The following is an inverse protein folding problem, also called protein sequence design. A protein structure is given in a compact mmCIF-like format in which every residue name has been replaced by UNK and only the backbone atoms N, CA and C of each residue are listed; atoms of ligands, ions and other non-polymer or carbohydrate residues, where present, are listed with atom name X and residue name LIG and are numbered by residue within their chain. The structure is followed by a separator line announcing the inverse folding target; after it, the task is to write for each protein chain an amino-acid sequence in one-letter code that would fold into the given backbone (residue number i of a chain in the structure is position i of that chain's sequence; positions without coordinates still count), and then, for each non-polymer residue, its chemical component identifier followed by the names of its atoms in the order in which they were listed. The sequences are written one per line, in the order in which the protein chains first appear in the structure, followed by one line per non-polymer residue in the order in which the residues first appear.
data_IF_720122364168
#
_entry.id   IF_720122364168
#
_cell.length_a   1.000
_cell.length_b   1.000
_cell.length_c   1.000
_cell.angle_alpha   90.00
_cell.angle_beta   90.00
_cell.angle_gamma   90.00
#
_symmetry.space_group_name_H-M   'P 1'
#
loop_
_entity.id
_entity.type
_entity.pdbx_description
1 polymer ?
#
# COMPACT_ATOMS: atom_id res chain seq x y z
N UNK A 1 6.46 19.01 -15.69
CA UNK A 1 5.80 20.03 -14.44
C UNK A 1 3.96 20.49 -14.79
N UNK A 2 3.16 19.59 -15.20
CA UNK A 2 1.96 19.64 -15.64
C UNK A 2 0.90 19.62 -14.33
N UNK A 3 0.08 20.72 -14.15
CA UNK A 3 -0.59 20.73 -13.21
C UNK A 3 -1.72 19.25 -13.10
N UNK A 4 -2.36 19.05 -12.52
CA UNK A 4 -3.67 17.47 -12.61
C UNK A 4 -3.78 17.46 -11.32
N UNK A 5 -5.01 17.00 -11.54
CA UNK A 5 -6.58 16.90 -10.89
C UNK A 5 -6.79 15.14 -10.95
N UNK A 6 -6.90 14.51 -10.04
CA UNK A 6 -6.80 13.06 -10.78
C UNK A 6 -8.06 12.11 -9.56
N UNK A 7 -8.94 11.49 -9.98
CA UNK A 7 -9.90 10.51 -9.08
C UNK A 7 -8.99 9.46 -8.91
N UNK A 8 -8.55 9.27 -7.40
CA UNK A 8 -7.49 7.86 -6.96
C UNK A 8 -8.28 7.36 -6.34
N UNK A 9 -8.49 5.98 -6.44
CA UNK A 9 -8.85 5.12 -5.61
C UNK A 9 -10.11 4.24 -6.17
N UNK A 10 -11.28 3.60 -5.52
CA UNK A 10 -12.57 3.31 -5.58
C UNK A 10 -12.65 2.56 -6.84
N UNK A 11 -11.91 2.26 -8.12
CA UNK A 11 -12.45 1.67 -9.22
C UNK A 11 -12.44 0.22 -9.25
N UNK A 12 -11.43 0.08 -8.97
CA UNK A 12 -11.29 -1.35 -8.37
C UNK A 12 -12.30 -2.44 -7.41
N UNK A 13 -11.71 -1.67 -6.05
CA UNK A 13 -12.91 -1.95 -4.89
C UNK A 13 -13.82 -1.04 -4.94
N UNK A 14 -15.15 -0.73 -5.25
CA UNK A 14 -16.13 -0.17 -4.42
C UNK A 14 -16.55 -0.59 -3.29
N UNK A 15 -16.62 -1.13 -2.52
CA UNK A 15 -17.15 -1.57 -1.51
C UNK A 15 -16.44 -1.04 -0.26
N UNK A 16 -15.11 -1.34 0.35
CA UNK A 16 -14.20 -1.01 0.87
C UNK A 16 -13.16 0.37 1.03
N UNK A 17 -13.40 1.03 -0.29
CA UNK A 17 -12.27 2.13 -1.12
C UNK A 17 -13.35 2.91 -1.69
N UNK A 18 -12.93 3.76 -0.63
CA UNK A 18 -14.14 5.88 -1.60
C UNK A 18 -13.24 6.05 -2.57
N UNK A 19 -13.39 6.42 -3.91
CA UNK A 19 -12.58 7.61 -4.45
C UNK A 19 -12.28 8.75 -3.96
N UNK A 20 -11.43 9.83 -4.01
CA UNK A 20 -10.58 10.86 -3.59
C UNK A 20 -10.41 11.64 -4.50
N UNK A 21 -10.30 12.77 -4.65
CA UNK A 21 -9.77 13.88 -5.40
C UNK A 21 -8.27 14.21 -5.14
N UNK A 22 -7.41 14.44 -5.61
CA UNK A 22 -5.66 14.20 -5.52
C UNK A 22 -5.24 15.31 -6.95
N UNK A 23 -4.90 16.64 -6.62
CA UNK A 23 -4.29 17.75 -7.42
C UNK A 23 -3.12 17.78 -6.59
N UNK A 24 -2.31 17.83 -8.05
CA UNK A 24 -0.80 18.15 -7.98
C UNK A 24 0.11 18.06 -9.37
N UNK A 25 0.93 18.52 -8.93
CA UNK A 25 2.48 18.59 -10.02
C UNK A 25 2.92 17.30 -10.86
N UNK A 26 2.66 17.13 -11.93
CA UNK A 26 3.85 15.80 -12.41
C UNK A 26 4.87 16.01 -12.08
N UNK A 27 5.82 15.28 -11.77
CA UNK A 27 7.82 15.51 -11.35
C UNK A 27 8.19 14.08 -11.99
N UNK A 28 7.46 13.00 -12.21
CA UNK A 28 7.80 12.30 -13.37
C UNK A 28 6.89 11.42 -13.96
N UNK A 29 7.43 11.00 -14.88
CA UNK A 29 7.14 10.27 -15.91
C UNK A 29 7.15 9.66 -16.58
N UNK A 30 7.45 7.84 -16.47
CA UNK A 30 8.43 7.23 -17.39
C UNK A 30 7.75 5.59 -17.32
N UNK A 31 8.60 4.64 -18.42
CA UNK A 31 8.09 3.93 -18.34
C UNK A 31 9.43 2.70 -17.25
N UNK A 32 8.66 2.11 -16.30
CA UNK A 32 9.36 1.16 -15.04
C UNK A 32 8.70 -0.78 -15.11
N UNK A 33 9.27 -1.19 -14.84
CA UNK A 33 9.22 -2.56 -14.64
C UNK A 33 7.88 -2.93 -14.49
N UNK A 34 7.21 -1.87 -13.69
CA UNK A 34 5.57 -1.83 -12.81
C UNK A 34 4.63 -0.92 -14.42
N UNK A 35 5.26 -0.81 -15.17
CA UNK A 35 4.26 -0.46 -16.23
C UNK A 35 4.83 1.30 -16.29
N UNK A 36 3.98 1.69 -16.86
CA UNK A 36 3.36 3.60 -17.40
C UNK A 36 3.31 3.47 -15.69
N UNK A 37 4.41 4.53 -15.38
CA UNK A 37 4.41 4.85 -13.75
C UNK A 37 5.14 6.74 -13.85
N UNK A 38 3.87 7.07 -13.03
CA UNK A 38 3.76 8.52 -12.98
C UNK A 38 3.66 9.09 -11.47
N UNK A 39 4.42 10.02 -10.88
CA UNK A 39 4.76 10.85 -9.68
C UNK A 39 3.85 12.02 -9.78
N UNK A 40 3.43 12.46 -8.54
CA UNK A 40 2.55 13.95 -8.62
C UNK A 40 2.59 14.33 -7.25
N UNK A 41 2.87 15.27 -7.04
CA UNK A 41 3.38 15.79 -5.97
C UNK A 41 2.88 16.87 -5.86
N UNK A 42 2.29 16.67 -4.33
CA UNK A 42 1.18 18.23 -3.51
C UNK A 42 1.64 17.96 -2.01
N UNK A 43 2.24 19.65 -1.79
CA UNK A 43 2.63 20.29 -0.47
C UNK A 43 3.75 18.72 0.61
N UNK A 44 4.64 18.43 -0.43
CA UNK A 44 5.32 17.48 0.06
C UNK A 44 5.05 16.20 0.01
N UNK A 45 3.98 15.62 -0.44
CA UNK A 45 3.51 14.53 -0.94
C UNK A 45 3.38 13.59 -1.90
N UNK A 46 4.29 12.78 -2.15
CA UNK A 46 4.58 12.30 -3.60
C UNK A 46 3.46 10.94 -3.54
N UNK A 47 2.60 11.22 -4.63
CA UNK A 47 1.99 10.13 -4.64
C UNK A 47 2.57 9.35 -6.29
N UNK A 48 3.11 8.09 -5.71
CA UNK A 48 2.97 7.44 -7.25
C UNK A 48 2.46 6.51 -7.92
N UNK A 49 1.77 6.32 -8.81
CA UNK A 49 0.54 5.74 -9.44
C UNK A 49 1.70 4.72 -10.63
N UNK A 50 1.13 3.68 -10.42
CA UNK A 50 1.60 2.56 -12.04
C UNK A 50 0.58 1.87 -12.15
N UNK A 51 0.62 1.24 -13.57
CA UNK A 51 -0.42 0.81 -13.92
C UNK A 51 -0.27 -1.08 -13.81
N UNK A 52 0.91 -1.45 -13.04
CA UNK A 52 0.95 -2.77 -12.64
C UNK A 52 1.49 -2.40 -11.27
N UNK A 53 0.57 -3.64 -10.39
CA UNK A 53 0.85 -3.28 -8.74
C UNK A 53 2.44 -3.18 -8.28
N UNK A 54 2.46 -2.35 -8.23
CA UNK A 54 4.30 -1.73 -7.13
C UNK A 54 3.69 -2.00 -5.78
N UNK A 55 4.40 -3.26 -5.59
CA UNK A 55 4.62 -4.09 -4.41
C UNK A 55 5.42 -3.13 -3.15
N UNK A 56 6.25 -2.19 -3.87
CA UNK A 56 7.26 -1.42 -2.51
C UNK A 56 7.88 -1.95 -2.06
N UNK A 57 8.73 -3.12 -2.60
CA UNK A 57 9.55 -4.67 -1.36
C UNK A 57 10.85 -4.07 -1.05
N UNK A 58 11.58 -2.95 -1.83
CA UNK A 58 12.65 -2.51 -1.49
C UNK A 58 12.97 -1.25 -1.17
N UNK A 59 14.12 -0.68 -1.40
CA UNK A 59 14.50 1.30 -0.62
C UNK A 59 15.15 1.84 -2.53
N UNK A 60 15.06 0.39 -3.40
CA UNK A 60 15.48 1.12 -4.74
C UNK A 60 14.33 1.01 -5.27
N UNK A 61 12.95 0.34 -5.04
CA UNK A 61 12.19 0.83 -5.84
C UNK A 61 11.80 2.34 -6.15
N UNK A 62 12.25 3.02 -4.77
CA UNK A 62 11.86 4.15 -4.71
C UNK A 62 12.86 5.31 -5.45
N UNK A 63 13.94 4.56 -5.15
CA UNK A 63 15.43 4.94 -5.87
C UNK A 63 15.34 5.33 -7.29
N UNK A 64 15.30 4.01 -7.98
CA UNK A 64 14.86 4.15 -9.40
C UNK A 64 13.78 5.17 -9.51
N UNK A 65 12.42 5.66 -8.94
CA UNK A 65 11.58 6.79 -9.40
C UNK A 65 12.34 7.88 -8.83
N UNK A 66 13.55 8.33 -8.63
CA UNK A 66 14.39 9.52 -8.24
C UNK A 66 13.93 9.58 -6.49
N UNK A 67 13.01 9.16 -6.11
CA UNK A 67 12.53 9.63 -4.34
C UNK A 67 13.94 8.91 -3.38
N UNK A 68 14.16 10.09 -2.70
CA UNK A 68 15.25 9.33 -1.78
C UNK A 68 14.31 9.19 -0.26
N UNK A 69 14.26 8.15 0.08
CA UNK A 69 13.70 7.38 1.43
C UNK A 69 14.24 7.83 2.73
N UNK A 70 15.63 8.09 2.69
CA UNK A 70 16.32 9.23 3.50
C UNK A 70 15.98 10.48 4.02
N UNK A 71 15.18 11.23 3.29
CA UNK A 71 14.94 12.52 2.74
C UNK A 71 13.45 12.48 3.10
N UNK A 72 12.87 11.30 3.26
CA UNK A 72 10.94 11.00 3.84
C UNK A 72 11.05 11.15 5.38
N UNK A 73 10.03 12.05 5.33
CA UNK A 73 9.38 11.55 7.19
C UNK A 73 8.59 10.39 7.01
N UNK A 74 8.18 10.25 6.10
CA UNK A 74 7.03 8.81 6.39
C UNK A 74 7.06 8.03 4.58
N UNK A 75 7.40 6.87 4.82
CA UNK A 75 7.45 6.17 3.61
C UNK A 75 6.16 5.29 4.11
N UNK A 76 4.89 4.64 2.68
CA UNK A 76 3.91 4.55 3.01
C UNK A 76 4.33 2.59 1.99
N UNK A 77 4.40 1.99 2.48
CA UNK A 77 4.57 0.63 2.08
C UNK A 77 3.14 -0.25 1.99
N UNK A 78 2.63 -0.55 0.89
CA UNK A 78 1.51 -1.75 0.54
C UNK A 78 2.10 -3.09 0.81
N UNK A 79 2.80 -3.80 2.06
CA UNK A 79 3.96 -4.94 2.00
C UNK A 79 3.47 -5.52 3.86
N UNK A 80 3.35 -6.52 3.32
CA UNK A 80 2.74 -7.15 5.15
C UNK A 80 4.27 -7.49 5.71
N UNK A 81 4.76 -8.26 5.17
CA UNK A 81 6.19 -8.67 5.39
C UNK A 81 7.47 -8.45 5.23
N UNK A 82 8.03 -8.62 3.69
CA UNK A 82 9.41 -8.27 3.39
C UNK A 82 9.89 -6.78 3.62
N UNK A 83 8.99 -6.17 3.85
CA UNK A 83 9.75 -4.60 3.82
C UNK A 83 10.37 -4.55 5.06
N UNK A 84 10.24 -5.70 6.37
CA UNK A 84 10.61 -5.78 7.36
C UNK A 84 12.37 -5.66 7.57
N UNK A 85 12.60 -6.80 6.57
CA UNK A 85 14.03 -6.99 5.90
C UNK A 85 14.90 -6.01 5.13
N UNK A 86 13.87 -5.25 4.25
CA UNK A 86 14.68 -4.51 2.95
C UNK A 86 14.91 -3.40 3.55
N UNK A 87 13.61 -2.81 4.49
CA UNK A 87 13.86 -1.54 5.41
C UNK A 87 14.61 -1.53 6.61
N UNK A 88 15.15 -2.52 7.02
CA UNK A 88 15.61 -2.73 8.79
C UNK A 88 16.93 -1.63 8.58
N UNK A 89 17.38 -0.92 7.34
CA UNK A 89 18.76 0.00 7.70
C UNK A 89 18.06 1.43 7.48
N UNK A 90 16.82 2.04 7.00
CA UNK A 90 16.47 3.13 6.79
C UNK A 90 15.24 3.44 8.10
N UNK A 91 14.55 2.49 8.62
CA UNK A 91 13.95 2.27 9.29
C UNK A 91 13.93 2.66 10.89
N UNK A 92 13.47 4.13 11.10
CA UNK A 92 13.65 4.77 12.69
C UNK A 92 12.44 3.70 13.61
N UNK A 93 11.51 3.74 12.69
CA UNK A 93 9.83 3.06 13.71
C UNK A 93 8.83 2.73 12.46
N UNK A 94 8.22 1.68 12.49
CA UNK A 94 7.16 1.31 11.76
C UNK A 94 6.11 1.22 12.68
N UNK A 95 4.80 2.06 11.92
CA UNK A 95 3.47 2.35 12.07
C UNK A 95 2.80 1.33 11.37
N UNK A 96 2.09 -0.04 12.31
CA UNK A 96 1.26 -1.04 11.20
C UNK A 96 0.16 -0.33 10.84
N UNK A 97 -0.56 0.16 9.85
CA UNK A 97 -1.58 0.60 9.89
C UNK A 97 -3.02 -0.63 8.87
N UNK A 98 -3.99 -0.66 9.70
CA UNK A 98 -4.82 -1.95 9.56
C UNK A 98 -6.02 -0.70 8.58
N UNK A 99 -6.52 -0.78 7.83
CA UNK A 99 -7.20 -0.21 6.37
C UNK A 99 -8.36 -1.23 6.01
N UNK A 100 -9.65 -0.94 5.67
CA UNK A 100 -10.65 -1.32 5.26
C UNK A 100 -10.02 -2.29 3.81
N UNK A 101 -10.38 -3.24 3.47
CA UNK A 101 -10.26 -3.97 1.89
C UNK A 101 -10.43 -5.18 2.02
N UNK A 102 -10.16 -5.81 0.38
CA UNK A 102 -10.15 -7.15 0.25
C UNK A 102 -9.52 -7.84 0.61
N UNK A 103 -8.02 -8.00 1.28
CA UNK A 103 -7.46 -8.78 2.14
C UNK A 103 -6.85 -7.76 3.74
N UNK A 104 -7.61 -8.52 4.78
CA UNK A 104 -7.22 -8.34 5.86
C UNK A 104 -6.39 -9.34 6.76
N UNK A 105 -5.47 -8.83 7.76
CA UNK A 105 -4.49 -9.43 8.49
C UNK A 105 -5.61 -10.32 9.51
N UNK A 106 -6.77 -9.38 9.65
CA UNK A 106 -7.26 -9.81 11.09
C UNK A 106 -8.42 -10.85 10.78
N UNK A 107 -8.24 -12.25 10.86
CA UNK A 107 -9.15 -12.82 10.49
C UNK A 107 -10.37 -13.22 10.94
N UNK A 108 -10.78 -12.07 12.16
CA UNK A 108 -12.46 -12.06 12.46
C UNK A 108 -13.10 -10.47 11.90
N UNK A 109 -12.30 -10.33 11.13
CA UNK A 109 -13.19 -9.16 10.35
C UNK A 109 -13.60 -9.86 8.89
N UNK A 110 -13.15 -11.04 8.97
CA UNK A 110 -13.76 -11.68 7.04
C UNK A 110 -14.74 -12.16 7.54
N UNK A 111 -15.60 -12.25 6.61
CA UNK A 111 -16.66 -12.65 6.87
C UNK A 111 -16.73 -14.26 5.97
N UNK A 112 -16.56 -15.14 7.04
CA UNK A 112 -16.39 -16.38 6.57
C UNK A 112 -17.89 -17.52 6.02
N UNK A 113 -18.31 -17.16 5.12
CA UNK A 113 -19.41 -18.23 4.53
C UNK A 113 -19.42 -19.62 4.66
N UNK A 114 -18.33 -20.21 3.94
CA UNK A 114 -18.13 -21.30 3.47
C UNK A 114 -16.80 -22.37 4.33
N UNK A 115 -16.61 -22.17 5.13
CA UNK A 115 -16.05 -22.73 6.17
C UNK A 115 -16.36 -23.92 7.14
N UNK A 116 -15.63 -24.93 7.74
CA UNK A 116 -16.38 -25.87 8.93
C UNK A 116 -16.52 -25.07 10.16
N UNK A 117 -17.01 -25.43 11.14
CA UNK A 117 -16.47 -24.42 12.49
C UNK A 117 -16.75 -25.62 13.65
N UNK A 118 -16.02 -26.08 14.73
CA UNK A 118 -15.49 -24.72 15.18
C UNK A 118 -14.15 -24.46 14.21
N UNK A 119 -13.10 -23.80 14.33
CA UNK A 119 -11.98 -23.13 13.68
C UNK A 119 -11.29 -21.99 13.95
N UNK A 120 -10.23 -22.41 14.72
CA UNK A 120 -9.05 -21.62 15.70
C UNK A 120 -8.30 -20.27 14.42
N UNK A 121 -8.01 -19.12 14.48
CA UNK A 121 -8.54 -18.31 15.73
C UNK A 121 -9.96 -17.94 15.79
N UNK A 122 -11.14 -18.22 14.72
CA UNK A 122 -12.27 -17.72 15.09
C UNK A 122 -13.00 -18.06 15.78
N UNK A 123 -12.96 -19.24 16.70
CA UNK A 123 -13.76 -19.72 17.17
C UNK A 123 -12.94 -19.97 18.57
N UNK A 124 -13.45 -20.13 19.85
CA UNK A 124 -12.84 -20.81 21.59
C UNK A 124 -12.91 -21.91 20.74
N UNK A 125 -11.72 -23.02 21.13
CA UNK A 125 -11.37 -24.54 21.05
C UNK A 125 -11.28 -25.07 22.29
N UNK A 126 -11.91 -25.43 23.08
CA UNK A 126 -11.53 -25.79 24.54
C UNK A 126 -11.10 -27.01 24.82
N UNK A 127 -11.25 -27.70 23.73
CA UNK A 127 -10.85 -29.50 23.53
C UNK A 127 -9.77 -29.68 22.56
N UNK A 128 -8.66 -29.03 22.69
CA UNK A 128 -8.05 -29.28 21.73
C UNK A 128 -6.51 -30.72 21.97
N UNK A 129 -6.76 -31.01 21.34
CA UNK A 129 -5.86 -32.41 21.29
C UNK A 129 -4.90 -33.07 20.07
#
# INVERSE_FOLDING_TARGET
GDEVTLTVGGKIDTVYNQPFIYSGIITLKQETSFGKTVIVKHNGIHLIISELPMASRTPADFKDLGLSIWKADIVVVKNLFPFRYNYLLYNRKTVNVISPGLSNTDPARLNYVNIPRPIYPLDKIENWR
#
